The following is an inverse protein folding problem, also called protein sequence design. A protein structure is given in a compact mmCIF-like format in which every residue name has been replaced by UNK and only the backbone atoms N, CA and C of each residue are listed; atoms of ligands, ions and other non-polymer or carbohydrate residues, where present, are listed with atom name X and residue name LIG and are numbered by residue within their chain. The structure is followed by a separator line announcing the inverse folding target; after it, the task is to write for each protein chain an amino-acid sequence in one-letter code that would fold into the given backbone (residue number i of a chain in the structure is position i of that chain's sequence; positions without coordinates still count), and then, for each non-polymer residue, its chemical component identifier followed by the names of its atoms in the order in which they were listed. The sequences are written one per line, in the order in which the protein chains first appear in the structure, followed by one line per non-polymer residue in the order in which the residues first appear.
data_IF_300117540626
#
_entry.id   IF_300117540626
#
_cell.length_a   1.000
_cell.length_b   1.000
_cell.length_c   1.000
_cell.angle_alpha   90.00
_cell.angle_beta   90.00
_cell.angle_gamma   90.00
#
_symmetry.space_group_name_H-M   'P 1'
#
loop_
_entity.id
_entity.type
_entity.pdbx_description
1 polymer ?
#
# COMPACT_ATOMS: atom_id res chain seq x y z
N UNK A 1 28.27 -19.72 36.72
CA UNK A 1 27.73 -19.47 35.84
C UNK A 1 26.79 -20.08 35.02
N UNK A 2 25.63 -19.29 34.78
CA UNK A 2 23.99 -20.64 34.57
C UNK A 2 24.17 -20.51 33.08
N UNK A 3 23.83 -21.67 32.53
CA UNK A 3 24.45 -22.26 31.41
C UNK A 3 22.82 -21.83 30.55
N UNK A 4 22.78 -20.38 29.94
CA UNK A 4 21.29 -20.42 29.52
C UNK A 4 20.90 -20.96 28.45
N UNK A 5 19.95 -21.81 28.15
CA UNK A 5 19.66 -22.59 27.04
C UNK A 5 18.88 -21.32 25.98
N UNK A 6 19.75 -21.11 24.98
CA UNK A 6 19.28 -20.34 24.06
C UNK A 6 17.92 -20.99 23.58
N UNK A 7 16.99 -19.99 23.54
CA UNK A 7 15.59 -20.31 23.75
C UNK A 7 15.37 -20.31 22.09
N UNK A 8 14.55 -21.27 21.62
CA UNK A 8 14.28 -21.77 20.07
C UNK A 8 13.82 -20.42 19.05
N UNK A 9 13.56 -19.29 19.94
CA UNK A 9 12.92 -18.03 19.35
C UNK A 9 14.85 -17.47 18.90
N UNK A 10 15.58 -17.36 19.81
CA UNK A 10 16.69 -16.97 19.88
C UNK A 10 17.55 -17.56 18.48
N UNK A 11 17.63 -18.68 18.51
CA UNK A 11 17.89 -19.58 17.24
C UNK A 11 16.88 -18.75 15.82
N UNK A 12 15.17 -18.78 15.70
CA UNK A 12 15.07 -18.25 14.71
C UNK A 12 15.84 -16.99 14.49
N UNK A 13 15.75 -16.23 15.70
CA UNK A 13 15.97 -14.65 15.14
C UNK A 13 17.49 -14.66 14.35
N UNK A 14 18.15 -15.39 15.20
CA UNK A 14 20.15 -15.72 14.71
C UNK A 14 19.88 -16.21 13.23
N UNK A 15 19.03 -17.30 12.12
CA UNK A 15 19.06 -17.88 11.37
C UNK A 15 18.42 -16.77 10.07
N UNK A 16 17.06 -15.98 10.89
CA UNK A 16 16.17 -15.29 9.81
C UNK A 16 17.32 -13.61 9.69
N UNK A 17 18.37 -13.43 10.27
CA UNK A 17 19.44 -11.97 10.35
C UNK A 17 19.78 -11.90 9.23
N UNK A 18 19.93 -12.43 8.18
CA UNK A 18 20.64 -12.06 6.82
C UNK A 18 19.50 -12.22 6.10
N UNK A 19 18.19 -12.99 6.30
CA UNK A 19 16.78 -12.80 5.41
C UNK A 19 16.11 -11.52 5.45
N UNK A 20 15.96 -9.99 4.87
CA UNK A 20 15.14 -9.30 5.06
C UNK A 20 13.69 -9.51 4.28
N UNK A 21 13.63 -10.64 4.05
CA UNK A 21 11.71 -10.68 4.15
C UNK A 21 11.25 -11.76 4.45
N UNK A 22 11.63 -12.28 5.80
CA UNK A 22 11.66 -13.25 6.55
C UNK A 22 11.41 -12.45 7.87
N UNK A 23 10.13 -12.96 8.59
CA UNK A 23 9.41 -12.64 9.70
C UNK A 23 9.46 -13.76 10.54
N UNK A 24 9.46 -13.67 12.21
CA UNK A 24 9.18 -14.99 12.93
C UNK A 24 8.55 -14.22 14.43
N UNK A 25 7.78 -14.56 14.95
CA UNK A 25 6.98 -14.86 15.77
C UNK A 25 7.45 -15.46 17.16
N UNK A 26 8.78 -15.72 16.88
CA UNK A 26 9.33 -16.54 17.76
C UNK A 26 9.45 -18.39 17.50
N UNK A 27 7.93 -19.07 17.23
CA UNK A 27 7.49 -20.00 17.22
C UNK A 27 7.40 -20.17 15.47
N UNK A 28 6.95 -19.37 14.67
CA UNK A 28 7.10 -20.12 13.52
C UNK A 28 7.64 -18.71 13.00
N UNK A 29 8.25 -19.07 11.20
CA UNK A 29 8.87 -18.37 10.23
C UNK A 29 7.63 -17.95 9.41
N UNK A 30 7.85 -16.63 8.72
CA UNK A 30 6.93 -16.31 7.86
C UNK A 30 7.48 -15.70 6.73
N UNK A 31 7.59 -15.66 5.76
CA UNK A 31 7.98 -15.11 4.12
C UNK A 31 6.93 -13.78 3.53
N UNK A 32 7.49 -12.75 3.52
CA UNK A 32 6.36 -11.70 3.70
C UNK A 32 6.57 -11.78 1.66
N UNK A 33 7.84 -12.03 1.42
CA UNK A 33 7.54 -12.17 -0.41
C UNK A 33 6.75 -13.77 -0.70
N UNK A 34 6.76 -14.35 -0.06
CA UNK A 34 5.49 -15.95 -0.81
C UNK A 34 4.30 -15.68 0.22
N UNK A 35 4.04 -14.94 1.40
CA UNK A 35 2.99 -15.01 1.99
C UNK A 35 2.51 -16.10 2.51
N UNK A 36 3.40 -16.85 2.94
CA UNK A 36 3.58 -18.42 3.33
C UNK A 36 4.27 -18.66 4.78
N UNK A 37 3.76 -19.53 5.61
CA UNK A 37 4.38 -19.77 6.29
C UNK A 37 5.62 -21.25 6.24
N UNK A 38 6.96 -20.80 6.68
CA UNK A 38 8.36 -21.84 5.90
C UNK A 38 8.37 -22.03 7.36
N UNK A 39 8.63 -23.40 6.82
CA UNK A 39 8.70 -24.81 8.39
C UNK A 39 10.14 -24.01 8.87
N UNK A 40 10.35 -24.26 9.93
CA UNK A 40 11.34 -24.02 10.91
C UNK A 40 12.06 -24.67 11.96
N UNK A 41 11.81 -25.86 11.36
CA UNK A 41 12.32 -27.27 12.25
C UNK A 41 13.77 -27.02 12.96
N UNK A 42 14.67 -26.81 11.24
CA UNK A 42 16.21 -26.69 11.01
C UNK A 42 16.21 -25.81 10.29
N UNK A 43 17.68 -25.73 10.36
CA UNK A 43 18.11 -23.98 9.15
C UNK A 43 18.19 -24.11 7.65
N UNK A 44 18.00 -25.12 7.64
CA UNK A 44 18.38 -25.81 5.61
C UNK A 44 16.49 -25.84 5.13
N UNK A 45 15.41 -25.91 6.13
CA UNK A 45 14.62 -25.73 5.52
C UNK A 45 14.33 -24.27 5.06
N UNK A 46 14.93 -23.60 5.86
CA UNK A 46 14.38 -21.90 5.64
C UNK A 46 15.84 -21.76 4.22
N UNK A 47 16.97 -22.30 5.13
CA UNK A 47 17.65 -21.83 3.57
C UNK A 47 16.89 -22.58 2.09
N UNK A 48 16.79 -23.64 2.07
CA UNK A 48 15.85 -24.36 0.94
C UNK A 48 14.95 -23.71 0.53
N UNK A 49 14.04 -22.90 1.34
CA UNK A 49 12.76 -21.84 0.79
C UNK A 49 13.62 -20.56 -0.03
N UNK A 50 14.34 -20.03 0.74
CA UNK A 50 15.24 -19.02 0.10
C UNK A 50 15.98 -19.15 -1.36
N UNK A 51 16.49 -20.74 -1.81
CA UNK A 51 16.89 -21.04 -2.54
C UNK A 51 15.97 -21.87 -4.01
N UNK A 52 14.31 -21.31 -3.65
CA UNK A 52 13.61 -21.87 -4.58
C UNK A 52 13.04 -21.05 -5.85
N UNK A 53 13.17 -21.84 -6.74
CA UNK A 53 13.06 -20.93 -7.95
C UNK A 53 11.53 -19.62 -7.66
N UNK A 54 10.80 -20.29 -7.02
CA UNK A 54 9.44 -19.89 -6.32
C UNK A 54 9.48 -18.38 -5.48
N UNK A 55 10.00 -18.71 -5.09
CA UNK A 55 11.01 -17.30 -3.66
C UNK A 55 11.69 -16.08 -4.71
N UNK A 56 12.38 -16.54 -5.31
CA UNK A 56 13.35 -15.87 -6.31
C UNK A 56 12.68 -14.75 -7.40
N UNK A 57 11.71 -15.80 -7.98
CA UNK A 57 10.36 -14.52 -8.73
C UNK A 57 9.73 -14.05 -8.16
N UNK A 58 8.90 -14.63 -6.72
CA UNK A 58 8.10 -13.70 -5.83
C UNK A 58 8.98 -12.29 -4.79
N UNK A 59 10.22 -12.50 -4.89
CA UNK A 59 11.50 -11.90 -4.06
C UNK A 59 11.24 -10.72 -5.44
N UNK A 60 11.46 -11.03 -6.92
CA UNK A 60 11.68 -9.53 -7.55
C UNK A 60 10.59 -9.13 -7.80
N UNK A 61 9.12 -9.52 -7.90
CA UNK A 61 7.75 -8.90 -7.35
C UNK A 61 7.71 -7.97 -6.32
N UNK A 62 7.94 -8.64 -5.44
CA UNK A 62 7.84 -7.91 -4.21
C UNK A 62 8.56 -6.54 -4.09
N UNK A 63 10.30 -6.64 -4.37
CA UNK A 63 11.01 -5.61 -4.44
C UNK A 63 10.73 -4.72 -5.79
N UNK A 64 10.16 -5.15 -7.10
CA UNK A 64 9.76 -4.50 -7.81
C UNK A 64 7.79 -3.77 -7.47
N UNK A 65 7.45 -4.04 -6.52
CA UNK A 65 6.00 -3.67 -6.19
C UNK A 65 6.03 -3.20 -4.40
N UNK A 66 6.96 -1.96 -4.17
CA UNK A 66 6.92 -1.00 -3.20
C UNK A 66 5.57 -0.50 -3.28
N UNK A 67 4.31 -0.49 -4.39
CA UNK A 67 3.13 0.22 -4.33
C UNK A 67 2.52 -1.07 -4.11
N UNK A 68 1.62 -2.34 -3.24
CA UNK A 68 0.63 -2.31 -2.89
C UNK A 68 -0.54 -0.86 -2.43
N UNK A 69 -1.10 -0.76 -3.73
CA UNK A 69 -2.05 -0.37 -3.09
C UNK A 69 -2.95 -0.53 -3.25
N UNK A 70 -3.00 -0.73 -1.36
CA UNK A 70 -3.82 -1.12 -0.16
C UNK A 70 -4.30 0.72 -0.23
N UNK A 71 -5.41 0.39 -0.36
CA UNK A 71 -6.04 1.22 0.17
C UNK A 71 -6.59 0.78 1.47
N UNK A 72 -5.19 1.09 2.14
CA UNK A 72 -5.60 1.21 4.24
C UNK A 72 -6.24 2.79 4.10
N UNK A 73 -7.72 2.79 4.03
CA UNK A 73 -9.03 3.94 4.82
C UNK A 73 -8.22 3.78 5.82
N UNK A 74 -7.08 3.91 6.61
CA UNK A 74 -7.04 4.44 8.31
C UNK A 74 -6.96 6.32 8.41
N UNK A 75 -7.66 6.49 8.63
CA UNK A 75 -6.83 8.19 9.37
C UNK A 75 -6.16 7.98 10.33
N UNK A 76 -4.83 8.88 10.54
CA UNK A 76 -3.97 9.73 11.37
C UNK A 76 -2.91 9.75 10.52
N UNK A 77 -2.53 10.84 9.65
CA UNK A 77 -1.24 11.38 10.68
C UNK A 77 0.00 10.54 10.57
N UNK A 78 0.75 10.66 9.53
CA UNK A 78 2.26 11.36 9.66
C UNK A 78 2.61 10.92 7.41
N UNK A 79 2.57 12.21 7.06
CA UNK A 79 3.68 12.29 6.20
C UNK A 79 2.96 13.67 5.54
N UNK A 80 2.53 15.01 6.27
CA UNK A 80 2.16 15.84 5.57
C UNK A 80 2.30 16.71 4.53
N UNK A 81 3.36 16.79 3.88
CA UNK A 81 3.20 18.22 3.30
C UNK A 81 2.93 17.75 2.12
N UNK A 82 3.19 16.83 1.44
CA UNK A 82 2.86 15.96 -0.45
C UNK A 82 1.68 15.39 -0.71
N UNK A 83 0.93 15.12 0.62
CA UNK A 83 -0.28 14.21 0.38
C UNK A 83 -1.28 15.60 0.24
N UNK A 84 -0.87 16.09 1.47
CA UNK A 84 -2.53 17.22 1.63
C UNK A 84 -2.85 18.07 0.23
N UNK A 85 -1.89 18.59 -0.11
CA UNK A 85 -1.95 19.56 -1.48
C UNK A 85 -2.51 18.56 -2.95
N UNK A 86 -2.41 17.16 -2.66
CA UNK A 86 -3.21 16.57 -3.52
C UNK A 86 -4.41 15.71 -3.57
N UNK A 87 -4.74 15.73 -2.33
CA UNK A 87 -6.26 15.49 -2.08
C UNK A 87 -6.83 16.78 -1.34
N UNK A 88 -6.27 18.12 -1.90
CA UNK A 88 -6.56 19.23 -1.80
C UNK A 88 -7.24 19.66 -3.62
N UNK A 89 -6.35 19.79 -4.48
CA UNK A 89 -6.59 19.79 -5.63
C UNK A 89 -8.09 18.48 -6.08
N UNK A 90 -7.82 17.35 -5.86
CA UNK A 90 -8.95 16.22 -6.16
C UNK A 90 -10.09 16.42 -5.70
N UNK A 91 -10.09 17.03 -4.08
CA UNK A 91 -11.10 17.88 -3.33
C UNK A 91 -11.95 18.64 -4.44
N UNK A 92 -11.22 19.84 -4.93
CA UNK A 92 -11.75 20.85 -5.15
C UNK A 92 -12.34 20.85 -6.49
N UNK A 93 -11.40 20.03 -7.07
CA UNK A 93 -12.07 19.25 -8.73
C UNK A 93 -13.47 18.30 -8.60
N UNK A 94 -13.40 18.01 -7.68
CA UNK A 94 -14.79 17.04 -7.15
C UNK A 94 -15.38 18.19 -6.82
N UNK A 95 -15.31 19.18 -6.16
CA UNK A 95 -16.55 20.35 -5.38
C UNK A 95 -17.04 20.70 -6.91
N UNK A 96 -15.97 21.71 -7.30
CA UNK A 96 -16.50 22.20 -8.59
C UNK A 96 -17.12 21.74 -9.65
N UNK A 97 -16.93 20.40 -9.96
CA UNK A 97 -18.03 19.75 -10.77
C UNK A 97 -19.42 19.38 -9.97
N UNK A 98 -19.31 19.44 -8.78
CA UNK A 98 -20.68 19.15 -8.51
C UNK A 98 -21.43 20.58 -8.39
N UNK A 99 -20.72 20.99 -7.59
CA UNK A 99 -21.45 22.79 -7.82
C UNK A 99 -21.74 23.05 -9.03
N UNK A 100 -20.61 22.72 -10.25
CA UNK A 100 -21.34 23.06 -11.44
C UNK A 100 -22.29 22.17 -12.41
N UNK A 101 -22.97 21.41 -11.45
CA UNK A 101 -23.95 19.81 -12.13
C UNK A 101 -23.34 19.56 -13.56
N UNK A 102 -21.93 19.24 -13.50
CA UNK A 102 -21.43 18.69 -14.21
C UNK A 102 -20.76 17.11 -13.91
N UNK A 103 -21.62 16.30 -14.76
CA UNK A 103 -21.53 14.92 -14.94
C UNK A 103 -20.04 14.29 -15.02
N UNK A 104 -19.81 13.26 -14.35
CA UNK A 104 -18.21 13.14 -14.07
C UNK A 104 -17.87 12.22 -15.37
N UNK A 105 -19.33 11.52 -16.16
CA UNK A 105 -18.37 10.84 -17.21
C UNK A 105 -18.04 11.46 -17.95
N UNK A 106 -17.77 13.00 -18.06
CA UNK A 106 -16.72 13.81 -18.73
C UNK A 106 -15.09 13.20 -18.61
N UNK A 107 -14.98 13.10 -17.83
CA UNK A 107 -13.85 12.75 -17.61
C UNK A 107 -12.89 11.34 -18.06
N UNK A 108 -14.48 10.45 -18.43
CA UNK A 108 -13.83 9.38 -19.11
C UNK A 108 -13.77 9.26 -20.27
N UNK A 109 -13.93 10.77 -21.34
CA UNK A 109 -13.86 11.35 -22.24
C UNK A 109 -12.18 11.33 -22.43
N UNK A 110 -11.51 10.99 -23.17
CA UNK A 110 -9.89 10.98 -23.21
C UNK A 110 -9.49 12.32 -23.77
N UNK A 111 -10.09 12.93 -24.73
CA UNK A 111 -9.42 14.54 -25.21
C UNK A 111 -10.33 15.18 -23.93
N UNK A 112 -11.44 15.25 -23.42
CA UNK A 112 -11.62 16.28 -22.40
C UNK A 112 -10.26 16.21 -21.15
N UNK A 113 -10.23 14.56 -20.44
CA UNK A 113 -9.30 14.22 -19.80
C UNK A 113 -7.42 14.73 -20.03
N UNK A 114 -7.01 14.49 -21.25
CA UNK A 114 -6.03 14.89 -21.74
C UNK A 114 -5.51 16.68 -21.86
N UNK A 115 -6.93 17.56 -22.03
CA UNK A 115 -6.88 18.87 -21.67
C UNK A 115 -6.77 19.00 -20.23
N UNK A 116 -7.28 18.82 -19.57
CA UNK A 116 -6.67 19.21 -18.28
C UNK A 116 -5.78 18.62 -17.25
N UNK A 117 -5.17 17.74 -18.04
CA UNK A 117 -4.09 17.16 -17.52
C UNK A 117 -3.16 17.69 -18.09
N UNK A 118 -3.17 18.27 -19.46
CA UNK A 118 -2.08 19.03 -20.22
C UNK A 118 -1.83 20.65 -19.25
N UNK A 119 -3.34 21.25 -18.92
CA UNK A 119 -3.12 23.06 -18.29
C UNK A 119 -2.82 22.81 -17.20
N UNK A 120 -3.42 21.48 -16.23
CA UNK A 120 -2.98 21.17 -14.92
C UNK A 120 -2.11 20.72 -14.29
N UNK A 121 -1.15 20.36 -15.09
CA UNK A 121 0.14 19.59 -14.84
C UNK A 121 -0.14 18.25 -14.09
N UNK A 122 -1.30 17.63 -13.47
CA UNK A 122 -1.65 17.06 -12.76
C UNK A 122 -2.13 15.74 -13.50
N UNK A 123 -2.46 14.47 -13.19
CA UNK A 123 -3.33 13.65 -13.38
C UNK A 123 -4.27 13.49 -12.91
N UNK A 124 -5.38 13.50 -13.87
CA UNK A 124 -6.76 13.32 -13.56
C UNK A 124 -7.47 12.27 -13.54
N UNK A 125 -8.20 11.95 -12.15
CA UNK A 125 -8.83 10.89 -11.69
C UNK A 125 -9.97 10.20 -12.88
N UNK A 126 -10.06 9.12 -12.84
CA UNK A 126 -11.43 8.74 -13.50
C UNK A 126 -12.82 8.70 -12.64
N UNK A 127 -13.83 8.60 -13.26
CA UNK A 127 -14.82 8.89 -12.59
C UNK A 127 -15.17 7.90 -11.42
N UNK A 128 -14.80 7.20 -11.57
CA UNK A 128 -14.80 5.56 -9.98
C UNK A 128 -14.04 6.26 -9.16
N UNK A 129 -12.42 6.50 -9.18
CA UNK A 129 -12.23 7.27 -7.99
C UNK A 129 -12.35 8.37 -7.75
N UNK A 130 -13.31 9.37 -8.37
CA UNK A 130 -13.71 10.66 -7.66
C UNK A 130 -15.15 10.19 -6.64
N UNK A 131 -15.99 9.18 -7.30
CA UNK A 131 -16.94 8.69 -6.46
C UNK A 131 -16.75 8.49 -5.28
N UNK A 132 -15.43 7.39 -5.31
CA UNK A 132 -15.69 6.35 -4.54
C UNK A 132 -14.62 7.27 -3.37
N UNK A 133 -13.97 7.98 -3.69
CA UNK A 133 -13.08 8.53 -2.54
C UNK A 133 -13.18 9.45 -2.18
N UNK A 134 -13.90 10.69 -3.18
CA UNK A 134 -13.98 11.75 -2.94
C UNK A 134 -15.24 12.89 -2.36
N UNK A 135 -16.44 11.72 -2.91
CA UNK A 135 -17.84 12.33 -3.02
C UNK A 135 -18.28 12.12 -1.55
N UNK A 136 -18.12 11.21 -1.03
CA UNK A 136 -18.26 11.07 0.25
C UNK A 136 -17.77 11.61 1.24
N UNK A 137 -16.66 12.43 1.09
CA UNK A 137 -16.14 13.49 1.81
C UNK A 137 -16.54 14.64 1.44
N UNK A 138 -17.52 15.21 0.25
CA UNK A 138 -17.72 16.31 -0.18
C UNK A 138 -19.40 15.82 0.76
N UNK A 139 -19.90 15.01 0.78
CA UNK A 139 -21.58 14.74 1.70
C UNK A 139 -21.06 15.13 2.87
N UNK A 140 -20.30 14.70 3.79
CA UNK A 140 -19.86 14.66 4.97
C UNK A 140 -19.37 16.13 5.36
N UNK A 141 -18.77 16.93 4.82
CA UNK A 141 -18.30 18.83 5.27
C UNK A 141 -19.46 18.95 4.78
N UNK A 142 -20.18 18.70 3.70
CA UNK A 142 -21.41 19.84 3.50
C UNK A 142 -22.66 19.60 4.52
N UNK A 143 -22.75 18.56 5.58
CA UNK A 143 -23.56 18.05 6.32
C UNK A 143 -22.93 19.02 7.66
N UNK A 144 -21.85 19.18 7.97
CA UNK A 144 -21.25 19.61 9.53
C UNK A 144 -21.60 21.26 9.44
N UNK A 145 -21.78 21.68 8.06
CA UNK A 145 -22.21 23.51 8.09
C UNK A 145 -23.57 23.97 8.40
N UNK A 146 -24.44 23.16 8.45
CA UNK A 146 -25.81 23.50 8.71
C UNK A 146 -26.06 23.82 10.39
#
# INVERSE_FOLDING_TARGET
MPKVSSSKADLLKKWIKNAKHLSTDGTVVYCNSCSKQVSSNQKFQIDQHLATAVHKEMEKRFNGKMQQTFVSTALCGSSQQNQDSKNEFYFDLCNSMVQSNIPWNNLEQPAFRKFLEKYCNRHIPNESTLRNNYLKKFYQNHRKGD
#
